data_IF_558145282088
#
_entry.id   IF_558145282088
#
_cell.length_a   1.000
_cell.length_b   1.000
_cell.length_c   1.000
_cell.angle_alpha   90.00
_cell.angle_beta   90.00
_cell.angle_gamma   90.00
#
_symmetry.space_group_name_H-M   'P 1'
#
loop_
_entity.id
_entity.type
_entity.pdbx_description
1 polymer ?
#
# COMPACT_ATOMS: atom_id res chain seq x y z
N UNK A 1 17.16 66.76 -37.13
CA UNK A 1 15.62 67.60 -37.13
C UNK A 1 14.66 67.13 -37.26
N UNK A 2 13.46 66.61 -37.23
CA UNK A 2 12.42 66.89 -36.55
C UNK A 2 11.46 66.80 -37.91
N UNK A 3 9.93 66.21 -37.50
CA UNK A 3 9.14 65.78 -36.61
C UNK A 3 8.20 65.57 -37.52
N UNK A 4 6.99 63.90 -37.08
CA UNK A 4 5.64 64.43 -36.41
C UNK A 4 4.56 65.18 -37.84
N UNK A 5 3.90 64.25 -38.47
CA UNK A 5 2.57 63.57 -38.00
C UNK A 5 1.60 64.47 -38.84
N UNK A 6 0.29 64.22 -38.75
CA UNK A 6 -1.16 64.44 -38.54
C UNK A 6 -1.35 65.42 -39.75
N UNK A 7 -2.80 65.55 -40.05
CA UNK A 7 -3.84 64.92 -39.73
C UNK A 7 -5.20 64.93 -40.63
N UNK A 8 -6.00 64.23 -40.44
CA UNK A 8 -7.97 65.13 -40.61
C UNK A 8 -8.05 64.31 -42.00
N UNK A 9 -9.62 63.94 -42.34
CA UNK A 9 -10.72 63.84 -41.71
C UNK A 9 -12.18 63.05 -41.78
N UNK A 10 -13.42 62.96 -41.93
CA UNK A 10 -13.53 61.69 -42.35
C UNK A 10 -15.38 61.72 -42.27
N UNK A 11 -16.08 60.74 -41.95
CA UNK A 11 -17.93 60.40 -41.93
C UNK A 11 -18.34 59.99 -43.19
N UNK A 12 -19.00 59.13 -42.46
CA UNK A 12 -20.64 58.77 -42.99
C UNK A 12 -20.92 57.35 -43.87
N UNK A 13 -21.97 56.50 -43.18
CA UNK A 13 -22.85 56.02 -42.59
C UNK A 13 -23.33 54.92 -42.66
N UNK A 14 -23.14 54.16 -41.27
CA UNK A 14 -24.60 52.81 -40.99
C UNK A 14 -25.09 52.04 -41.89
N UNK A 15 -25.12 50.82 -41.46
CA UNK A 15 -26.35 49.79 -41.36
C UNK A 15 -25.61 48.33 -41.69
N UNK A 16 -26.14 47.31 -40.95
CA UNK A 16 -27.05 46.89 -40.34
C UNK A 16 -26.72 45.12 -39.51
N UNK A 17 -26.52 45.05 -38.00
CA UNK A 17 -27.10 43.62 -37.20
C UNK A 17 -26.19 42.64 -37.63
N UNK A 18 -25.83 41.80 -36.12
CA UNK A 18 -25.54 40.72 -35.71
C UNK A 18 -24.09 40.18 -36.09
N UNK A 19 -23.53 40.73 -34.81
CA UNK A 19 -22.56 39.44 -34.06
C UNK A 19 -21.99 39.99 -32.74
N UNK A 20 -22.95 39.51 -31.81
CA UNK A 20 -22.24 39.62 -30.16
C UNK A 20 -21.34 38.57 -29.70
N UNK A 21 -21.02 39.66 -29.18
CA UNK A 21 -20.08 39.27 -27.88
C UNK A 21 -19.73 37.83 -28.14
N UNK A 22 -18.77 37.68 -29.06
CA UNK A 22 -17.29 36.60 -28.51
C UNK A 22 -16.14 36.87 -27.73
N UNK A 23 -16.46 37.47 -26.06
CA UNK A 23 -15.93 37.21 -25.24
C UNK A 23 -15.85 35.55 -24.58
N UNK A 24 -15.15 34.81 -25.35
CA UNK A 24 -15.37 33.80 -24.44
C UNK A 24 -14.87 33.97 -22.81
N UNK A 25 -15.83 34.29 -22.04
CA UNK A 25 -15.89 33.59 -20.71
C UNK A 25 -15.90 32.28 -21.10
N UNK A 26 -14.17 31.38 -20.67
CA UNK A 26 -14.64 30.42 -20.10
C UNK A 26 -14.82 30.77 -18.68
N UNK A 27 -16.31 30.29 -18.69
CA UNK A 27 -16.62 29.96 -17.26
C UNK A 27 -16.03 28.54 -16.94
N UNK A 28 -15.17 28.66 -16.99
CA UNK A 28 -14.35 27.38 -15.68
C UNK A 28 -15.56 27.51 -15.05
N UNK A 29 -16.48 27.00 -14.42
CA UNK A 29 -17.15 26.30 -13.07
C UNK A 29 -16.18 25.62 -12.70
N UNK A 30 -15.42 26.58 -11.58
CA UNK A 30 -14.81 25.82 -10.78
C UNK A 30 -15.62 25.00 -9.83
N UNK A 31 -15.76 23.70 -10.18
CA UNK A 31 -16.37 22.76 -9.41
C UNK A 31 -15.82 22.88 -8.19
N UNK A 32 -16.53 23.39 -7.13
CA UNK A 32 -16.19 23.19 -5.84
C UNK A 32 -15.20 22.00 -5.44
N UNK A 33 -14.38 21.58 -5.13
CA UNK A 33 -13.83 20.08 -4.70
C UNK A 33 -15.08 19.75 -3.83
N UNK A 34 -15.11 18.70 -3.38
CA UNK A 34 -15.51 18.07 -2.31
C UNK A 34 -15.04 16.68 -1.16
N UNK A 35 -14.52 17.47 -0.37
CA UNK A 35 -13.99 16.34 0.39
C UNK A 35 -14.62 15.14 0.91
N UNK A 36 -14.46 14.15 1.26
CA UNK A 36 -15.24 13.07 1.63
C UNK A 36 -15.04 12.21 2.94
N UNK A 37 -15.86 11.81 3.62
CA UNK A 37 -15.42 10.90 4.95
C UNK A 37 -15.40 9.22 4.16
N UNK A 38 -13.93 8.90 4.31
CA UNK A 38 -13.83 7.31 3.71
C UNK A 38 -14.02 6.63 4.55
N UNK A 39 -13.85 6.96 6.39
CA UNK A 39 -13.89 5.93 7.33
C UNK A 39 -14.05 6.92 8.54
N UNK A 40 -14.55 6.12 9.22
CA UNK A 40 -15.57 6.42 10.51
C UNK A 40 -15.61 5.10 12.02
N UNK A 41 -14.48 4.93 12.55
CA UNK A 41 -14.97 3.95 13.76
C UNK A 41 -14.04 4.37 14.93
N UNK A 42 -14.71 3.47 15.74
CA UNK A 42 -14.49 3.95 17.46
C UNK A 42 -12.89 3.23 17.47
N UNK A 43 -11.65 3.70 18.07
CA UNK A 43 -10.15 3.14 18.63
C UNK A 43 -10.25 2.77 20.32
N UNK A 44 -10.71 1.77 20.33
CA UNK A 44 -10.52 1.22 21.98
C UNK A 44 -9.22 1.32 22.62
N UNK A 45 -8.48 1.36 21.66
CA UNK A 45 -7.16 1.17 22.45
C UNK A 45 -6.66 2.21 22.66
N UNK A 46 -6.95 3.67 22.17
CA UNK A 46 -6.70 5.09 22.44
C UNK A 46 -7.73 5.61 23.74
N UNK A 47 -6.58 5.69 24.56
CA UNK A 47 -7.17 6.34 25.67
C UNK A 47 -6.76 7.53 25.84
N UNK A 48 -6.90 8.60 24.59
CA UNK A 48 -6.72 9.97 24.72
C UNK A 48 -8.15 10.98 25.38
N UNK A 49 -9.47 10.11 24.79
CA UNK A 49 -10.33 11.20 25.84
C UNK A 49 -10.23 10.83 26.79
N UNK A 50 -9.93 9.64 27.31
CA UNK A 50 -10.00 10.19 28.80
C UNK A 50 -8.61 10.21 29.68
N UNK A 51 -7.83 10.64 28.98
CA UNK A 51 -6.56 11.15 29.70
C UNK A 51 -6.51 12.88 29.82
N UNK A 52 -6.89 13.36 28.27
CA UNK A 52 -7.63 14.60 27.54
C UNK A 52 -8.86 15.10 27.86
N UNK A 53 -9.32 14.89 29.34
CA UNK A 53 -10.56 15.18 29.67
C UNK A 53 -10.91 16.60 29.43
N UNK A 54 -11.44 16.94 28.16
CA UNK A 54 -12.26 17.96 27.68
C UNK A 54 -13.43 18.15 28.47
N UNK A 55 -14.37 18.32 29.46
CA UNK A 55 -15.63 18.91 29.84
C UNK A 55 -15.97 19.19 28.66
N UNK A 56 -17.95 18.99 28.89
CA UNK A 56 -18.96 20.27 28.15
C UNK A 56 -19.33 21.30 29.17
N UNK A 57 -20.66 21.71 28.79
CA UNK A 57 -20.85 22.67 29.80
C UNK A 57 -21.68 22.78 31.38
N UNK A 58 -21.75 20.95 31.00
CA UNK A 58 -22.31 20.79 31.92
C UNK A 58 -21.29 20.15 32.69
N UNK A 59 -20.02 19.75 32.69
CA UNK A 59 -19.06 18.82 32.94
C UNK A 59 -18.85 17.68 32.77
N UNK A 60 -19.77 17.07 31.97
CA UNK A 60 -19.94 15.87 31.47
C UNK A 60 -18.44 15.58 30.55
N UNK A 61 -18.03 14.71 30.35
CA UNK A 61 -17.25 14.48 29.62
C UNK A 61 -17.49 13.93 27.93
N UNK A 62 -16.49 15.04 27.10
CA UNK A 62 -16.87 14.82 25.80
C UNK A 62 -16.29 13.45 25.20
N UNK A 63 -16.58 13.12 23.76
CA UNK A 63 -15.51 12.00 22.93
C UNK A 63 -14.70 12.77 22.14
N UNK A 64 -13.87 12.81 22.13
CA UNK A 64 -12.42 12.37 21.13
C UNK A 64 -12.99 12.05 19.32
N UNK A 65 -12.95 12.59 18.36
CA UNK A 65 -12.59 12.54 17.30
C UNK A 65 -11.10 13.25 16.55
N UNK A 66 -10.45 12.30 16.35
CA UNK A 66 -8.72 12.62 15.74
C UNK A 66 -9.14 11.96 14.29
N UNK A 67 -9.26 13.47 13.60
CA UNK A 67 -9.31 13.53 11.63
C UNK A 67 -8.16 13.74 11.27
N UNK A 68 -7.63 12.62 10.34
CA UNK A 68 -6.89 12.57 9.81
C UNK A 68 -6.97 13.44 8.27
N UNK A 69 -7.13 14.83 8.43
CA UNK A 69 -6.85 15.59 7.43
C UNK A 69 -6.11 16.81 7.24
N UNK A 70 -5.55 16.84 6.09
CA UNK A 70 -4.16 16.99 5.95
C UNK A 70 -4.19 18.68 5.17
N UNK A 71 -5.18 19.24 5.46
CA UNK A 71 -5.63 21.08 5.39
C UNK A 71 -5.83 21.55 6.63
N UNK A 72 -4.60 22.40 6.81
CA UNK A 72 -3.89 23.24 7.74
C UNK A 72 -5.03 24.24 8.27
N UNK A 73 -6.06 24.77 7.89
CA UNK A 73 -7.32 25.55 8.03
C UNK A 73 -8.44 24.92 8.38
N UNK A 74 -8.62 23.79 8.56
CA UNK A 74 -9.51 22.95 9.00
C UNK A 74 -10.71 24.14 10.20
N UNK A 75 -11.62 24.29 10.00
CA UNK A 75 -12.80 24.63 10.99
C UNK A 75 -13.49 23.72 10.89
N UNK A 76 -14.37 23.09 12.36
CA UNK A 76 -15.63 22.26 12.44
C UNK A 76 -16.45 23.04 13.38
N UNK A 77 -17.99 22.65 13.08
CA UNK A 77 -18.91 22.89 13.50
C UNK A 77 -19.91 21.67 13.74
N UNK A 78 -20.23 21.72 14.98
CA UNK A 78 -21.00 20.50 15.34
C UNK A 78 -21.37 21.55 17.23
N UNK A 79 -21.97 20.10 17.83
CA UNK A 79 -21.88 20.08 18.75
C UNK A 79 -20.17 19.60 19.54
N UNK A 80 -19.63 20.49 18.87
CA UNK A 80 -18.52 20.98 19.70
C UNK A 80 -17.87 21.67 20.43
N UNK A 81 -16.75 21.11 21.37
CA UNK A 81 -16.56 21.89 22.78
C UNK A 81 -15.12 22.31 22.43
N UNK A 82 -14.54 21.67 21.99
CA UNK A 82 -13.04 22.32 21.31
C UNK A 82 -12.47 21.69 20.11
N UNK A 83 -11.70 22.39 19.21
CA UNK A 83 -11.08 21.73 18.45
C UNK A 83 -9.51 22.10 18.70
N UNK A 84 -8.56 21.41 18.05
CA UNK A 84 -7.01 21.95 17.99
C UNK A 84 -6.30 20.52 16.86
N UNK A 85 -5.12 21.36 16.79
CA UNK A 85 -4.48 21.25 15.43
C UNK A 85 -2.94 20.21 16.40
N UNK A 86 -3.25 18.69 16.28
CA UNK A 86 -2.00 18.25 17.27
C UNK A 86 -1.45 16.91 16.47
N UNK A 87 0.20 16.79 16.55
CA UNK A 87 0.36 15.25 16.00
C UNK A 87 -0.03 14.63 14.32
N UNK A 88 0.09 16.52 13.73
CA UNK A 88 -0.30 16.15 12.07
C UNK A 88 -1.81 15.53 12.15
N UNK A 89 -2.70 15.72 12.52
CA UNK A 89 -4.01 15.59 12.92
C UNK A 89 -5.14 16.79 13.91
N UNK A 90 -6.59 16.22 13.44
CA UNK A 90 -7.10 17.54 14.05
C UNK A 90 -8.28 16.55 15.56
N UNK A 91 -8.00 17.07 16.57
CA UNK A 91 -8.40 16.43 17.74
C UNK A 91 -10.07 17.25 17.39
N UNK A 92 -11.16 16.69 17.50
CA UNK A 92 -12.23 17.42 17.97
C UNK A 92 -13.02 16.73 18.88
N UNK A 93 -13.31 17.79 19.78
CA UNK A 93 -14.26 17.29 20.95
C UNK A 93 -15.46 17.63 21.13
N UNK A 94 -15.98 16.35 21.17
CA UNK A 94 -17.64 16.48 20.93
C UNK A 94 -18.48 15.89 22.09
N UNK A 95 -19.52 16.66 22.42
CA UNK A 95 -20.54 16.43 23.63
C UNK A 95 -20.83 14.85 23.32
N UNK A 96 -21.35 13.64 24.04
CA UNK A 96 -21.95 13.09 24.67
C UNK A 96 -23.18 12.75 24.19
N UNK A 97 -22.85 11.66 22.74
CA UNK A 97 -24.52 11.35 21.81
C UNK A 97 -24.90 11.73 20.62
N UNK A 98 -23.46 12.71 19.99
CA UNK A 98 -23.20 13.52 19.18
C UNK A 98 -23.40 12.84 18.19
N UNK A 99 -24.13 12.91 16.62
CA UNK A 99 -23.71 12.06 15.32
C UNK A 99 -23.69 12.50 14.27
N UNK A 100 -22.80 14.02 14.24
CA UNK A 100 -22.44 14.96 13.18
C UNK A 100 -21.36 15.73 13.09
N UNK A 101 -21.09 16.35 12.66
CA UNK A 101 -20.00 17.40 12.18
C UNK A 101 -20.34 17.99 11.57
N UNK A 102 -19.65 19.08 11.04
CA UNK A 102 -19.10 19.72 9.47
C UNK A 102 -17.84 20.07 9.81
N UNK A 103 -17.17 20.31 8.45
CA UNK A 103 -15.53 20.66 8.53
C UNK A 103 -15.79 21.38 7.44
N UNK A 104 -15.25 22.30 7.64
CA UNK A 104 -15.02 23.61 6.23
C UNK A 104 -13.88 24.21 6.22
N UNK A 105 -13.57 24.47 5.07
CA UNK A 105 -11.90 24.55 4.91
C UNK A 105 -11.79 26.14 3.58
N UNK A 106 -10.93 26.57 3.94
CA UNK A 106 -10.77 27.39 2.12
C UNK A 106 -11.17 26.79 1.25
N UNK A 107 -10.50 25.60 0.65
CA UNK A 107 -10.39 25.35 -0.56
C UNK A 107 -11.35 24.39 -0.76
N UNK A 108 -12.50 23.85 -0.23
CA UNK A 108 -13.06 22.78 -0.81
C UNK A 108 -14.71 22.68 0.24
N UNK A 109 -15.44 22.62 -0.55
CA UNK A 109 -17.09 22.82 -0.24
C UNK A 109 -17.16 22.28 1.18
N UNK A 110 -18.08 23.19 2.29
CA UNK A 110 -18.14 22.54 3.97
C UNK A 110 -18.95 20.97 3.21
N UNK A 111 -17.88 19.84 4.07
CA UNK A 111 -18.80 18.36 4.41
C UNK A 111 -19.35 18.23 5.53
N UNK A 112 -20.56 17.61 5.18
CA UNK A 112 -21.06 17.44 6.58
C UNK A 112 -20.48 15.83 6.42
N UNK A 113 -20.72 15.08 7.77
CA UNK A 113 -20.48 14.04 8.06
C UNK A 113 -21.31 13.71 8.75
N UNK A 114 -21.74 13.00 8.68
CA UNK A 114 -23.21 12.20 9.62
C UNK A 114 -22.55 10.84 10.02
N UNK A 115 -22.51 10.26 11.41
CA UNK A 115 -21.99 9.22 12.13
C UNK A 115 -23.21 8.88 12.99
N UNK A 116 -22.10 7.39 13.59
CA UNK A 116 -23.67 6.77 14.82
C UNK A 116 -22.83 7.40 15.82
N UNK A 117 -23.96 7.91 17.17
CA UNK A 117 -23.47 8.68 17.84
C UNK A 117 -22.61 8.11 19.80
N UNK A 118 -21.75 9.12 19.32
CA UNK A 118 -20.33 9.02 19.70
C UNK A 118 -20.46 9.09 21.74
N UNK A 119 -20.04 8.32 22.23
CA UNK A 119 -19.76 7.82 23.45
C UNK A 119 -18.65 8.92 24.08
N UNK A 120 -19.29 9.40 25.37
CA UNK A 120 -18.04 10.35 26.14
C UNK A 120 -16.86 9.04 26.46
N UNK A 121 -16.26 10.08 27.02
CA UNK A 121 -14.57 9.37 26.76
C UNK A 121 -14.01 8.13 26.09
N UNK A 122 -14.83 8.38 24.76
CA UNK A 122 -14.26 7.43 23.99
C UNK A 122 -13.20 8.12 22.48
N UNK A 123 -12.72 7.66 21.99
CA UNK A 123 -11.76 8.20 21.16
C UNK A 123 -12.34 7.32 19.86
N UNK A 124 -12.46 8.50 18.69
CA UNK A 124 -12.90 7.59 17.83
C UNK A 124 -12.15 8.35 16.72
N UNK A 125 -11.65 7.63 15.32
CA UNK A 125 -10.87 8.11 14.08
C UNK A 125 -11.63 8.20 13.33
N UNK A 126 -11.40 9.29 12.22
CA UNK A 126 -12.31 10.10 11.28
C UNK A 126 -11.43 9.91 10.22
N UNK A 127 -11.35 9.30 9.09
CA UNK A 127 -10.54 9.96 7.84
C UNK A 127 -11.14 10.52 6.92
N UNK A 128 -10.82 11.66 6.10
CA UNK A 128 -11.31 12.85 5.16
C UNK A 128 -10.43 12.95 3.87
N UNK A 129 -10.61 12.37 2.76
CA UNK A 129 -10.01 12.86 2.21
C UNK A 129 -10.29 13.95 0.79
N UNK A 130 -9.25 14.34 0.08
CA UNK A 130 -9.67 15.65 -0.98
C UNK A 130 -9.94 14.60 -2.31
N UNK A 131 -10.83 15.07 -3.41
CA UNK A 131 -10.98 14.42 -4.38
C UNK A 131 -9.49 14.43 -5.18
N UNK A 132 -9.58 13.07 -5.30
CA UNK A 132 -8.14 12.19 -6.19
C UNK A 132 -7.31 12.17 -5.21
N UNK A 133 -7.59 12.38 -3.83
CA UNK A 133 -6.43 12.29 -3.05
C UNK A 133 -6.80 11.08 -2.02
N UNK A 134 -6.39 9.84 -2.39
CA UNK A 134 -6.20 8.21 -2.28
C UNK A 134 -4.70 8.43 -2.04
N UNK A 135 -4.22 9.82 -0.76
CA UNK A 135 -2.66 9.84 -0.16
C UNK A 135 -2.55 8.67 0.21
N UNK A 136 -2.69 7.64 -0.40
CA UNK A 136 -2.03 6.20 0.42
C UNK A 136 -0.39 6.81 0.50
N UNK A 137 -0.21 6.47 1.39
CA UNK A 137 1.47 6.84 1.53
C UNK A 137 2.06 6.11 1.05
N UNK A 138 3.01 6.32 0.49
CA UNK A 138 4.49 5.62 -0.26
C UNK A 138 4.57 4.38 0.74
N UNK A 139 4.80 4.52 1.85
CA UNK A 139 5.23 3.25 3.08
C UNK A 139 4.13 3.57 3.88
N UNK A 140 3.78 2.03 4.89
CA UNK A 140 2.73 2.30 5.99
C UNK A 140 3.91 1.20 6.94
N UNK A 141 4.35 1.89 7.72
CA UNK A 141 4.70 0.68 9.20
C UNK A 141 3.82 0.41 9.96
N UNK A 142 3.49 -1.34 9.89
CA UNK A 142 2.34 -1.70 11.22
C UNK A 142 3.38 -2.10 12.21
N UNK A 143 3.21 -1.47 13.44
CA UNK A 143 3.68 -2.02 14.78
C UNK A 143 2.51 -2.93 15.51
N UNK A 144 3.27 -4.20 15.52
CA UNK A 144 2.52 -5.09 16.73
C UNK A 144 3.29 -5.04 18.14
N UNK A 145 2.22 -4.45 18.87
CA UNK A 145 2.65 -4.81 20.39
C UNK A 145 1.39 -5.63 21.13
N UNK A 146 2.66 -6.17 21.98
CA UNK A 146 1.93 -7.29 22.91
C UNK A 146 -0.12 -6.17 23.98
N UNK A 147 -1.06 -7.33 23.74
CA UNK A 147 -2.10 -6.50 24.61
C UNK A 147 -1.39 -6.87 26.25
N UNK A 148 -1.58 -5.84 26.66
CA UNK A 148 -1.07 -6.45 28.47
C UNK A 148 -2.39 -7.03 29.00
N UNK A 149 -1.82 -7.88 29.02
CA UNK A 149 -2.37 -9.49 29.70
C UNK A 149 -2.27 -9.13 31.26
N UNK A 150 -2.83 -8.82 32.06
CA UNK A 150 -3.09 -8.82 33.80
C UNK A 150 -2.62 -10.07 33.92
N UNK A 151 -1.31 -10.31 34.51
CA UNK A 151 -0.75 -11.29 35.59
C UNK A 151 -0.09 -12.44 34.82
N UNK A 152 1.53 -12.53 34.53
CA UNK A 152 1.92 -13.54 34.38
C UNK A 152 2.58 -14.17 33.18
N UNK A 153 2.19 -14.12 32.24
CA UNK A 153 2.70 -14.49 30.99
C UNK A 153 3.91 -13.67 30.27
N UNK A 154 4.73 -14.26 29.64
CA UNK A 154 5.71 -13.70 29.13
C UNK A 154 5.16 -13.06 27.80
N UNK A 155 4.94 -11.51 27.85
CA UNK A 155 4.71 -10.65 26.86
C UNK A 155 5.39 -11.31 25.70
N UNK A 156 4.78 -11.22 24.54
CA UNK A 156 5.51 -10.83 22.96
C UNK A 156 6.44 -9.66 23.11
N UNK A 157 7.59 -10.37 22.13
CA UNK A 157 8.47 -9.17 21.54
C UNK A 157 7.39 -7.87 20.70
N UNK A 158 7.79 -6.69 20.50
CA UNK A 158 7.12 -6.02 19.92
C UNK A 158 7.62 -6.05 18.82
N UNK A 159 6.86 -6.39 17.61
CA UNK A 159 7.32 -6.25 15.96
C UNK A 159 6.87 -5.15 15.13
N UNK A 160 7.75 -4.82 13.68
CA UNK A 160 7.02 -3.37 13.12
C UNK A 160 7.68 -4.34 11.49
N UNK A 161 6.74 -3.96 10.92
CA UNK A 161 6.98 -4.35 9.28
C UNK A 161 6.60 -2.90 8.43
N UNK A 162 7.78 -2.92 7.33
CA UNK A 162 6.89 -1.48 6.03
C UNK A 162 6.05 -2.59 5.19
N UNK A 163 5.02 -1.79 4.57
CA UNK A 163 4.57 -1.89 3.06
C UNK A 163 4.96 -0.52 2.67
N UNK A 164 5.18 -0.99 1.14
CA UNK A 164 5.31 -0.14 0.43
C UNK A 164 4.17 -0.23 -0.73
N UNK A 165 3.74 1.08 -1.21
CA UNK A 165 2.59 1.45 -1.78
C UNK A 165 2.99 1.22 -3.36
N UNK A 166 1.96 0.49 -4.22
CA UNK A 166 2.58 -0.21 -5.40
C UNK A 166 0.96 0.57 -6.31
N UNK A 167 1.48 1.47 -7.06
CA UNK A 167 0.69 2.20 -8.05
C UNK A 167 0.17 1.45 -9.37
N UNK A 168 -1.01 1.33 -9.77
CA UNK A 168 -1.37 0.39 -11.17
C UNK A 168 -0.47 0.70 -12.16
N UNK A 169 -0.72 -0.21 -12.88
CA UNK A 169 0.16 0.15 -14.48
C UNK A 169 -0.13 -1.12 -15.30
N UNK A 170 0.30 -1.10 -16.53
CA UNK A 170 0.91 -1.89 -17.39
C UNK A 170 2.02 -2.59 -17.42
N UNK A 171 2.60 -3.71 -17.91
CA UNK A 171 3.83 -4.54 -18.12
C UNK A 171 3.65 -5.62 -19.05
N UNK A 172 4.68 -6.01 -19.63
CA UNK A 172 5.02 -6.83 -20.23
C UNK A 172 5.60 -8.39 -19.16
N UNK A 173 4.49 -9.08 -18.91
CA UNK A 173 4.76 -10.34 -18.23
C UNK A 173 5.33 -11.42 -19.13
N UNK A 174 6.19 -11.85 -18.22
CA UNK A 174 7.57 -13.08 -18.89
C UNK A 174 8.40 -13.11 -19.12
N UNK A 175 9.18 -13.89 -20.08
CA UNK A 175 10.72 -13.35 -20.99
C UNK A 175 10.82 -12.37 -21.90
N UNK A 176 11.21 -11.26 -21.42
CA UNK A 176 11.16 -10.19 -22.07
C UNK A 176 12.76 -9.93 -22.79
N UNK A 177 13.41 -9.36 -23.15
CA UNK A 177 14.29 -9.22 -24.29
C UNK A 177 15.68 -9.36 -23.53
N UNK A 178 15.77 -8.44 -22.08
CA UNK A 178 16.32 -8.66 -20.82
C UNK A 178 16.43 -9.67 -20.30
N UNK A 179 15.65 -10.43 -20.16
CA UNK A 179 15.56 -12.05 -19.57
C UNK A 179 15.82 -12.80 -19.98
N UNK A 180 17.80 -13.27 -20.55
CA UNK A 180 18.11 -14.06 -21.00
C UNK A 180 17.97 -15.24 -20.56
N UNK A 181 18.22 -16.15 -21.07
CA UNK A 181 18.04 -17.88 -20.63
C UNK A 181 16.89 -17.87 -20.10
N UNK A 182 15.70 -17.72 -20.89
CA UNK A 182 14.17 -18.28 -20.42
C UNK A 182 13.80 -19.42 -20.81
N UNK A 183 13.38 -20.60 -19.61
CA UNK A 183 12.77 -21.45 -19.62
C UNK A 183 11.32 -21.03 -20.65
N UNK A 184 10.61 -22.46 -21.13
CA UNK A 184 10.00 -22.37 -22.42
C UNK A 184 8.24 -21.79 -21.58
N UNK A 185 7.94 -21.92 -19.87
CA UNK A 185 7.03 -21.50 -19.45
C UNK A 185 6.91 -19.91 -19.20
N UNK A 186 7.63 -19.31 -19.15
CA UNK A 186 8.33 -18.11 -19.42
C UNK A 186 7.31 -17.26 -20.46
N UNK A 187 7.44 -18.16 -21.47
CA UNK A 187 6.36 -17.56 -22.56
C UNK A 187 4.64 -17.77 -22.89
N UNK A 188 3.80 -17.28 -23.58
CA UNK A 188 4.43 -15.85 -24.18
C UNK A 188 4.79 -14.97 -23.44
N UNK A 189 5.63 -13.63 -23.60
CA UNK A 189 5.52 -12.14 -23.36
C UNK A 189 4.10 -11.93 -23.23
N UNK A 190 3.24 -11.70 -23.31
CA UNK A 190 1.41 -10.54 -22.86
C UNK A 190 1.84 -9.62 -22.05
N UNK A 191 0.59 -9.20 -22.61
CA UNK A 191 0.17 -7.75 -21.38
C UNK A 191 -0.38 -7.97 -20.28
N UNK A 192 0.28 -7.72 -19.07
CA UNK A 192 -0.61 -7.84 -17.66
C UNK A 192 -1.00 -5.97 -17.39
N UNK A 193 -2.31 -5.81 -16.72
CA UNK A 193 -2.61 -4.36 -16.32
C UNK A 193 -3.03 -4.74 -15.09
N UNK A 194 -2.17 -4.19 -13.78
CA UNK A 194 -2.79 -4.27 -12.63
C UNK A 194 -3.73 -2.90 -12.15
N UNK A 195 -4.75 -3.47 -12.13
CA UNK A 195 -6.12 -2.08 -11.82
C UNK A 195 -6.02 -1.17 -11.03
N UNK A 196 -5.62 -1.84 -9.55
CA UNK A 196 -6.07 -1.12 -8.14
C UNK A 196 -4.30 -0.65 -7.61
N UNK A 197 -4.32 0.58 -6.66
CA UNK A 197 -3.01 0.48 -6.04
C UNK A 197 -3.38 -0.84 -5.04
N UNK A 198 -2.34 -1.51 -4.87
CA UNK A 198 -2.34 -2.10 -3.23
C UNK A 198 -1.08 -1.98 -2.79
N UNK A 199 -1.05 -2.51 -1.32
CA UNK A 199 0.59 -2.55 -0.61
C UNK A 199 1.03 -3.93 -0.49
N UNK A 200 2.16 -3.91 -0.47
CA UNK A 200 3.06 -5.26 0.14
C UNK A 200 4.19 -4.81 0.41
N UNK A 201 4.31 -5.94 1.11
CA UNK A 201 5.80 -5.83 2.10
C UNK A 201 7.10 -5.53 1.24
N UNK A 202 7.94 -4.74 2.09
CA UNK A 202 9.23 -3.98 1.66
C UNK A 202 10.13 -5.47 1.73
N UNK A 203 9.96 -6.34 2.57
CA UNK A 203 10.70 -7.30 2.68
C UNK A 203 9.74 -9.15 2.27
N UNK A 204 10.77 -9.53 2.50
CA UNK A 204 9.98 -11.06 3.09
C UNK A 204 9.52 -11.37 4.59
N UNK A 205 8.66 -11.95 4.69
CA UNK A 205 7.96 -12.01 6.17
C UNK A 205 9.33 -12.48 6.68
N UNK A 206 9.45 -11.65 7.68
CA UNK A 206 10.75 -12.44 8.56
C UNK A 206 10.26 -13.39 9.92
N UNK A 207 11.06 -13.75 10.28
CA UNK A 207 10.87 -15.20 11.73
C UNK A 207 10.43 -14.42 12.78
N UNK A 208 11.00 -12.84 13.03
CA UNK A 208 9.95 -12.46 14.37
C UNK A 208 8.58 -11.57 14.22
N UNK A 209 8.24 -11.50 12.83
CA UNK A 209 7.41 -11.19 12.42
C UNK A 209 5.84 -12.82 12.20
N UNK A 210 6.60 -13.89 12.09
CA UNK A 210 6.00 -15.41 11.99
C UNK A 210 5.84 -15.24 13.49
N UNK A 211 6.78 -15.36 14.02
CA UNK A 211 6.70 -15.79 15.61
C UNK A 211 5.88 -15.13 16.66
N UNK A 212 5.39 -13.83 16.15
CA UNK A 212 4.96 -13.00 16.82
C UNK A 212 3.20 -14.05 16.19
N UNK A 213 2.74 -14.06 15.24
CA UNK A 213 1.78 -13.84 14.66
C UNK A 213 1.45 -15.43 15.09
N UNK A 214 2.30 -16.54 14.84
CA UNK A 214 1.72 -17.91 14.88
C UNK A 214 2.55 -18.51 15.96
N UNK A 215 3.07 -17.67 17.30
CA UNK A 215 3.69 -18.33 18.35
C UNK A 215 4.33 -19.57 18.10
N UNK A 216 5.28 -20.14 17.20
CA UNK A 216 5.80 -20.59 16.74
C UNK A 216 6.95 -20.25 15.85
N UNK A 217 8.14 -20.93 15.23
CA UNK A 217 8.81 -20.83 14.30
C UNK A 217 9.53 -21.87 13.82
N UNK A 218 9.15 -22.16 12.44
CA UNK A 218 9.57 -23.64 11.50
C UNK A 218 11.13 -23.51 11.15
N UNK A 219 11.18 -22.18 10.76
CA UNK A 219 13.00 -22.00 10.31
C UNK A 219 13.72 -22.55 10.41
N UNK A 220 14.47 -23.41 9.61
CA UNK A 220 15.72 -24.03 10.17
C UNK A 220 17.21 -23.26 10.34
N UNK A 221 17.22 -21.77 9.90
CA UNK A 221 18.02 -21.02 9.90
C UNK A 221 17.53 -19.95 11.03
N UNK A 222 17.95 -20.24 11.83
CA UNK A 222 17.15 -19.50 13.21
C UNK A 222 17.83 -17.75 13.21
N UNK A 223 17.30 -16.85 12.81
CA UNK A 223 17.54 -15.64 12.86
C UNK A 223 16.34 -14.71 12.83
N UNK A 224 16.13 -13.62 13.83
CA UNK A 224 14.73 -13.13 14.19
C UNK A 224 14.69 -12.02 12.63
N UNK A 225 15.92 -11.27 12.28
CA UNK A 225 15.46 -10.83 11.06
C UNK A 225 15.91 -11.55 9.93
N UNK A 226 16.06 -12.83 9.52
CA UNK A 226 16.20 -13.66 8.46
C UNK A 226 14.64 -13.89 7.94
N UNK A 227 14.08 -14.31 6.68
CA UNK A 227 12.73 -14.64 6.30
C UNK A 227 12.74 -15.73 7.16
N UNK A 228 11.40 -15.97 7.24
CA UNK A 228 10.81 -17.26 7.25
C UNK A 228 10.92 -18.33 6.32
N UNK A 229 11.13 -19.49 6.50
CA UNK A 229 10.96 -20.36 5.62
C UNK A 229 10.77 -22.07 6.57
N UNK A 230 10.71 -22.87 5.75
CA UNK A 230 10.00 -23.99 6.00
C UNK A 230 8.50 -24.24 6.48
N UNK A 231 7.89 -23.29 5.76
CA UNK A 231 6.59 -22.84 5.47
C UNK A 231 5.80 -23.78 4.57
N UNK A 232 4.56 -24.68 4.82
CA UNK A 232 3.64 -24.89 3.49
C UNK A 232 2.85 -23.52 3.08
N UNK A 233 2.19 -24.04 2.03
CA UNK A 233 1.27 -22.87 1.71
C UNK A 233 0.03 -22.31 2.58
N UNK A 234 -0.33 -23.67 2.77
CA UNK A 234 -1.81 -23.05 3.96
C UNK A 234 -1.24 -23.17 5.24
N UNK A 235 -0.27 -22.63 5.57
CA UNK A 235 0.15 -22.19 7.06
C UNK A 235 0.40 -20.90 6.59
N UNK A 236 0.88 -20.44 5.48
CA UNK A 236 0.87 -19.19 4.79
C UNK A 236 -0.54 -18.34 4.55
N UNK A 237 -1.21 -18.87 4.69
CA UNK A 237 -3.18 -18.59 4.69
C UNK A 237 -3.68 -18.65 5.83
N UNK A 238 -2.89 -19.09 7.01
CA UNK A 238 -3.31 -19.43 8.47
C UNK A 238 -2.27 -17.98 9.09
N UNK A 239 -1.26 -17.67 8.64
CA UNK A 239 -0.33 -17.00 9.56
C UNK A 239 -1.31 -15.37 8.67
N UNK A 240 -1.59 -15.36 7.13
CA UNK A 240 -2.37 -14.06 6.86
C UNK A 240 -3.68 -14.05 7.74
N UNK A 241 -4.25 -15.26 7.64
CA UNK A 241 -5.96 -14.85 8.32
C UNK A 241 -5.29 -14.16 9.64
N UNK A 242 -4.55 -14.75 10.43
CA UNK A 242 -4.53 -14.02 12.07
C UNK A 242 -3.62 -12.65 11.95
N UNK A 243 -2.89 -12.37 11.05
CA UNK A 243 -2.10 -11.09 10.58
C UNK A 243 -3.31 -9.92 10.45
N UNK A 244 -4.61 -10.43 9.54
CA UNK A 244 -5.45 -9.41 9.60
C UNK A 244 -6.47 -9.23 10.26
N UNK A 245 -6.58 -10.39 11.38
CA UNK A 245 -7.42 -10.45 12.36
C UNK A 245 -6.42 -9.44 13.44
N UNK A 246 -5.37 -9.67 13.64
CA UNK A 246 -4.66 -8.47 14.57
C UNK A 246 -4.60 -7.30 13.82
N UNK A 247 -4.81 -6.75 12.89
CA UNK A 247 -4.52 -5.97 12.51
C UNK A 247 -6.02 -4.92 11.84
N UNK A 248 -7.02 -5.53 11.91
CA UNK A 248 -8.35 -5.27 11.43
C UNK A 248 -8.26 -4.99 9.57
N UNK A 249 -7.41 -5.67 9.25
CA UNK A 249 -7.17 -5.59 7.28
C UNK A 249 -6.47 -6.37 6.83
N UNK A 250 -7.07 -6.96 5.49
CA UNK A 250 -7.05 -7.83 5.03
C UNK A 250 -5.51 -8.12 4.04
N UNK A 251 -4.90 -9.23 4.99
CA UNK A 251 -3.63 -9.36 4.24
C UNK A 251 -4.20 -10.84 3.12
N UNK A 252 -3.18 -10.80 2.23
CA UNK A 252 -2.81 -12.00 1.65
C UNK A 252 -1.21 -12.17 1.16
N UNK A 253 -1.45 -12.84 -0.14
CA UNK A 253 -0.01 -13.54 -0.82
C UNK A 253 0.07 -12.68 -2.12
N UNK A 254 0.63 -12.48 -2.55
CA UNK A 254 1.01 -11.62 -3.79
C UNK A 254 0.14 -12.63 -5.41
N UNK A 255 -0.34 -12.05 -5.58
CA UNK A 255 -0.53 -12.66 -7.51
C UNK A 255 0.83 -12.83 -7.82
N UNK A 256 0.98 -13.26 -9.17
CA UNK A 256 2.04 -14.07 -9.74
C UNK A 256 2.44 -12.95 -10.50
N UNK A 257 1.62 -12.27 -11.16
CA UNK A 257 1.42 -10.85 -11.57
C UNK A 257 1.90 -9.54 -11.00
N UNK A 258 1.05 -9.45 -9.45
CA UNK A 258 1.70 -8.52 -8.72
C UNK A 258 3.37 -8.65 -8.30
N UNK A 259 3.59 -9.66 -7.76
CA UNK A 259 5.04 -10.18 -7.37
C UNK A 259 5.95 -9.67 -8.95
N UNK A 260 5.61 -10.17 -9.99
CA UNK A 260 6.75 -9.72 -11.31
C UNK A 260 6.30 -8.29 -11.51
N UNK A 261 5.82 -7.57 -11.57
CA UNK A 261 5.09 -6.45 -11.50
C UNK A 261 6.32 -5.35 -10.28
N UNK A 262 6.10 -5.78 -9.82
CA UNK A 262 6.73 -5.05 -8.02
C UNK A 262 8.36 -5.88 -8.56
N UNK A 263 8.53 -6.95 -8.72
CA UNK A 263 10.44 -7.37 -9.39
C UNK A 263 10.33 -6.55 -10.53
N UNK A 264 9.82 -5.78 -11.22
CA UNK A 264 10.36 -5.07 -12.34
C UNK A 264 10.58 -3.85 -11.73
N UNK A 265 9.96 -3.44 -10.69
CA UNK A 265 10.31 -2.10 -10.39
C UNK A 265 9.01 -1.15 -11.20
N UNK A 266 8.32 -2.10 -11.55
CA UNK A 266 6.43 -1.12 -11.63
C UNK A 266 6.52 -0.19 -12.38
N UNK A 267 6.10 1.16 -12.36
CA UNK A 267 5.93 1.95 -13.49
C UNK A 267 7.34 2.73 -13.34
N UNK A 268 8.33 2.31 -12.49
CA UNK A 268 9.73 2.92 -12.73
C UNK A 268 10.92 1.53 -12.91
N UNK A 269 10.39 0.77 -13.83
CA UNK A 269 11.07 -0.19 -14.18
C UNK A 269 12.21 -0.02 -15.11
N UNK A 270 13.43 -0.69 -15.10
CA UNK A 270 14.81 -0.08 -15.71
C UNK A 270 15.14 -1.18 -16.65
N UNK A 271 13.81 -2.49 -16.53
CA UNK A 271 14.33 -3.56 -18.04
C UNK A 271 15.50 -4.23 -17.31
N UNK A 272 16.09 -4.97 -16.37
CA UNK A 272 17.16 -5.07 -15.81
C UNK A 272 16.93 -6.71 -15.59
N UNK A 273 17.64 -7.82 -15.65
CA UNK A 273 17.89 -9.22 -15.58
C UNK A 273 17.16 -9.42 -14.73
N UNK A 274 17.86 -8.71 -13.09
CA UNK A 274 17.54 -9.21 -11.70
C UNK A 274 16.69 -7.78 -11.41
N UNK A 275 15.95 -7.88 -10.15
CA UNK A 275 15.42 -6.73 -8.75
C UNK A 275 16.27 -5.44 -9.31
N UNK A 276 16.27 -4.54 -9.92
CA UNK A 276 16.95 -3.69 -9.57
C UNK A 276 18.22 -3.27 -9.67
N UNK A 277 18.63 -4.51 -10.40
CA UNK A 277 20.36 -4.42 -11.25
C UNK A 277 20.35 -5.28 -12.53
N UNK A 278 21.51 -5.50 -13.10
CA UNK A 278 21.78 -6.37 -13.85
C UNK A 278 22.62 -7.46 -13.80
N UNK A 279 23.67 -6.76 -12.29
CA UNK A 279 23.93 -7.91 -11.29
C UNK A 279 23.53 -8.26 -10.54
N UNK A 280 23.48 -9.65 -10.50
CA UNK A 280 22.96 -10.61 -9.30
C UNK A 280 23.23 -10.36 -8.17
N UNK A 281 24.88 -9.97 -7.48
CA UNK A 281 25.38 -10.06 -6.57
C UNK A 281 25.08 -8.30 -5.92
N UNK A 282 24.64 -7.45 -6.39
CA UNK A 282 24.03 -6.33 -5.52
C UNK A 282 22.83 -6.47 -5.12
N UNK A 283 22.03 -7.34 -5.59
CA UNK A 283 20.77 -8.02 -5.57
C UNK A 283 20.07 -8.73 -4.69
N UNK A 284 20.98 -9.72 -4.61
CA UNK A 284 20.57 -11.41 -4.28
C UNK A 284 21.51 -12.50 -3.55
N UNK A 285 20.76 -13.18 -2.80
CA UNK A 285 21.66 -13.51 -1.82
C UNK A 285 21.52 -15.08 -2.52
N UNK A 286 22.41 -16.00 -3.06
CA UNK A 286 22.45 -17.17 -4.29
C UNK A 286 23.41 -18.09 -3.62
N UNK A 287 23.74 -19.34 -4.13
CA UNK A 287 24.49 -20.64 -3.88
C UNK A 287 25.67 -19.99 -3.66
N UNK A 288 26.17 -19.29 -4.29
CA UNK A 288 27.70 -18.54 -5.56
C UNK A 288 28.22 -17.54 -3.77
N UNK A 289 27.31 -16.80 -3.13
CA UNK A 289 27.60 -15.39 -2.04
C UNK A 289 26.07 -15.99 -0.66
N UNK A 290 25.90 -16.98 -0.68
CA UNK A 290 24.87 -17.04 0.58
C UNK A 290 25.73 -17.84 1.88
N UNK A 291 27.06 -17.89 1.79
CA UNK A 291 27.50 -18.95 2.38
C UNK A 291 26.79 -20.45 2.64
N UNK A 292 25.25 -20.93 1.96
CA UNK A 292 24.57 -21.73 1.97
C UNK A 292 23.48 -21.73 3.15
N UNK A 293 23.22 -20.44 3.64
CA UNK A 293 22.04 -19.90 4.77
C UNK A 293 21.29 -18.81 4.06
N UNK A 294 20.54 -18.92 4.12
CA UNK A 294 19.15 -17.49 4.06
C UNK A 294 19.96 -16.10 4.79
N UNK A 295 19.59 -15.17 4.64
CA UNK A 295 19.91 -13.85 5.11
C UNK A 295 19.35 -13.01 5.56
N UNK A 296 19.92 -12.06 6.59
CA UNK A 296 18.78 -11.12 7.04
C UNK A 296 18.35 -9.97 5.44
N UNK A 297 16.60 -9.98 6.14
CA UNK A 297 16.09 -9.39 4.74
C UNK A 297 16.94 -7.57 4.73
N UNK A 298 16.60 -7.36 3.27
CA UNK A 298 17.19 -5.84 3.09
C UNK A 298 18.66 -5.62 3.92
N UNK A 299 19.52 -6.52 3.36
CA UNK A 299 21.22 -6.39 3.41
C UNK A 299 21.90 -6.60 2.05
N UNK A 300 20.72 -6.18 0.83
CA UNK A 300 21.10 -5.96 -0.49
C UNK A 300 20.43 -4.91 -1.17
N UNK A 301 20.70 -4.81 -2.18
CA UNK A 301 20.12 -3.13 -2.68
C UNK A 301 18.99 -3.37 -3.53
N UNK A 302 17.75 -2.41 -3.26
CA UNK A 302 16.74 -2.86 -3.52
C UNK A 302 16.17 -2.45 -4.86
N UNK A 303 15.31 -2.61 -5.52
CA UNK A 303 14.33 -1.91 -7.03
C UNK A 303 14.35 -0.71 -7.06
N UNK A 304 13.83 -0.13 -8.34
CA UNK A 304 13.05 1.18 -8.21
C UNK A 304 11.71 1.83 -7.19
N UNK A 305 11.62 0.88 -6.76
CA UNK A 305 10.26 1.18 -6.11
C UNK A 305 10.55 1.08 -4.41
N UNK A 306 11.52 0.40 -3.82
CA UNK A 306 12.55 0.14 -2.21
C UNK A 306 12.46 -1.21 -1.72
N UNK A 307 11.47 -2.07 -3.05
CA UNK A 307 11.71 -3.54 -2.19
C UNK A 307 12.93 -4.13 -2.51
N UNK A 308 13.03 -5.20 -1.71
CA UNK A 308 14.44 -5.77 -1.22
C UNK A 308 14.21 -7.26 -1.33
N UNK A 309 15.17 -8.45 -1.82
CA UNK A 309 15.57 -8.92 -1.71
C UNK A 309 14.30 -10.07 -2.87
N UNK A 310 13.87 -9.52 -4.03
CA UNK A 310 13.43 -10.03 -4.78
C UNK A 310 13.62 -10.68 -6.15
N UNK A 311 15.35 -11.08 -5.93
CA UNK A 311 16.37 -11.88 -6.49
C UNK A 311 16.98 -12.72 -5.20
N UNK A 312 16.61 -13.57 -4.80
CA UNK A 312 17.41 -14.00 -4.13
C UNK A 312 16.78 -14.82 -2.44
N UNK A 313 17.82 -15.29 -1.77
CA UNK A 313 17.40 -15.17 -0.30
C UNK A 313 16.29 -16.90 0.10
N UNK A 314 14.94 -16.34 -0.17
CA UNK A 314 14.00 -17.15 -0.24
C UNK A 314 13.09 -17.02 -1.44
N UNK A 315 12.64 -18.36 -2.39
CA UNK A 315 11.77 -17.93 -3.11
C UNK A 315 10.33 -17.96 -1.98
N UNK A 316 9.46 -16.74 -2.52
CA UNK A 316 8.13 -16.75 -2.74
C UNK A 316 7.05 -17.04 -2.85
N UNK A 317 5.94 -17.64 -2.24
CA UNK A 317 5.10 -18.13 -2.54
C UNK A 317 3.96 -17.36 -3.61
N UNK A 318 3.27 -17.25 -4.48
CA UNK A 318 1.94 -16.05 -4.88
C UNK A 318 1.03 -17.41 -4.48
N UNK A 319 -0.42 -16.86 -5.11
CA UNK A 319 -1.73 -17.28 -4.81
C UNK A 319 -1.99 -18.14 -6.02
N UNK A 320 -1.73 -18.14 -7.07
CA UNK A 320 -1.70 -18.49 -8.35
C UNK A 320 -1.41 -20.22 -8.18
N UNK A 321 -2.31 -21.10 -8.91
CA UNK A 321 -1.92 -22.28 -9.67
C UNK A 321 -0.86 -21.95 -10.77
N UNK A 322 0.25 -22.78 -10.70
CA UNK A 322 0.92 -22.98 -11.54
C UNK A 322 0.49 -23.40 -13.19
N UNK A 323 -0.02 -21.83 -14.47
CA UNK A 323 -0.76 -22.56 -15.46
C UNK A 323 0.31 -21.68 -16.55
N UNK A 324 -0.07 -22.39 -18.05
CA UNK A 324 0.21 -21.48 -18.70
C UNK A 324 0.06 -19.63 -19.35
N UNK A 325 0.96 -18.80 -19.78
CA UNK A 325 0.49 -17.92 -20.05
C UNK A 325 -0.75 -17.66 -21.16
N UNK A 326 -1.62 -16.75 -20.81
CA UNK A 326 -2.48 -16.52 -21.87
C UNK A 326 -2.10 -15.75 -22.84
N UNK A 327 -2.84 -16.02 -24.00
CA UNK A 327 -2.32 -15.22 -25.48
C UNK A 327 -2.98 -13.99 -25.07
N UNK A 328 -2.23 -13.19 -25.10
CA UNK A 328 -3.06 -11.54 -25.45
C UNK A 328 -3.33 -10.93 -24.06
N UNK A 329 -3.80 -9.17 -23.93
CA UNK A 329 -3.78 -8.83 -22.58
C UNK A 329 -4.95 -9.32 -21.54
N UNK A 330 -4.18 -9.56 -20.11
CA UNK A 330 -5.03 -9.55 -19.13
C UNK A 330 -5.08 -8.87 -17.69
N UNK A 331 -6.19 -8.62 -17.48
CA UNK A 331 -6.10 -7.68 -15.90
C UNK A 331 -6.37 -8.71 -14.98
N UNK A 332 -5.66 -8.11 -13.91
CA UNK A 332 -5.83 -8.67 -12.50
C UNK A 332 -5.56 -9.88 -13.11
N UNK A 333 -4.88 -10.86 -13.87
CA UNK A 333 -5.14 -12.59 -13.86
C UNK A 333 -4.30 -13.26 -12.24
N UNK A 334 -5.50 -14.14 -12.23
CA UNK A 334 -5.43 -15.12 -11.31
C UNK A 334 -5.41 -16.31 -11.62
N UNK A 335 -4.37 -16.98 -11.81
CA UNK A 335 -4.33 -18.41 -12.17
C UNK A 335 -5.27 -19.37 -11.88
N UNK A 336 -6.07 -20.05 -12.81
CA UNK A 336 -6.78 -20.35 -13.16
C UNK A 336 -6.78 -22.38 -12.92
N UNK A 337 -7.35 -22.98 -12.39
CA UNK A 337 -7.19 -24.76 -12.14
C UNK A 337 -6.87 -24.75 -10.47
N UNK A 338 -7.51 -25.73 -9.45
CA UNK A 338 -6.81 -26.69 -8.80
C UNK A 338 -5.90 -27.35 -8.92
N UNK A 339 -5.09 -27.22 -9.18
CA UNK A 339 -3.65 -28.09 -9.31
C UNK A 339 -3.34 -27.98 -7.91
N UNK A 340 -2.31 -29.27 -7.36
CA UNK A 340 -1.64 -29.37 -6.08
C UNK A 340 -0.01 -28.03 -6.27
N UNK A 341 0.07 -27.87 -7.45
CA UNK A 341 1.02 -26.86 -7.68
C UNK A 341 0.90 -25.23 -7.60
N UNK A 342 1.67 -24.51 -6.50
CA UNK A 342 1.80 -23.27 -6.50
C UNK A 342 2.79 -22.81 -6.99
N UNK A 343 2.62 -21.23 -7.87
CA UNK A 343 3.37 -20.66 -7.95
C UNK A 343 4.77 -20.33 -6.75
N UNK A 344 5.98 -20.36 -7.06
CA UNK A 344 6.71 -19.50 -6.64
C UNK A 344 7.92 -18.78 -7.02
N UNK A 345 8.09 -17.61 -6.62
CA UNK A 345 9.22 -16.33 -7.62
C UNK A 345 10.59 -16.18 -6.76
N UNK A 346 11.63 -15.43 -7.66
CA UNK A 346 12.31 -14.99 -6.74
C UNK A 346 13.72 -15.72 -6.95
N UNK A 347 13.70 -16.99 -6.86
CA UNK A 347 15.32 -18.05 -6.23
C UNK A 347 15.50 -17.77 -4.90
N UNK A 348 16.16 -18.60 -4.43
CA UNK A 348 16.48 -18.33 -3.33
C UNK A 348 18.21 -18.78 -3.10
N UNK A 349 18.57 -18.68 -2.03
CA UNK A 349 20.09 -19.02 -1.38
C UNK A 349 20.40 -19.94 -1.92
N UNK A 350 20.23 -21.19 -2.04
CA UNK A 350 20.29 -21.99 -2.70
C UNK A 350 20.52 -22.56 -4.39
N UNK A 351 19.87 -21.58 -4.76
CA UNK A 351 20.08 -21.26 -6.15
C UNK A 351 21.22 -21.04 -6.86
N UNK A 352 22.09 -22.24 -7.42
CA UNK A 352 23.11 -22.33 -8.08
C UNK A 352 23.21 -22.12 -9.10
N UNK A 353 21.89 -21.65 -9.71
CA UNK A 353 21.97 -20.67 -11.47
C UNK A 353 21.40 -19.33 -11.05
N UNK A 354 22.49 -18.12 -11.30
CA UNK A 354 21.69 -17.28 -10.94
C UNK A 354 20.71 -16.40 -12.03
N UNK A 355 20.59 -17.40 -13.01
CA UNK A 355 19.07 -17.55 -14.05
C UNK A 355 17.37 -17.72 -13.00
N UNK A 356 17.84 -18.71 -12.02
CA UNK A 356 16.81 -19.05 -11.08
C UNK A 356 16.54 -17.86 -10.47
N UNK A 357 17.86 -16.50 -10.77
CA UNK A 357 16.68 -15.53 -9.77
C UNK A 357 16.06 -14.13 -11.03
N UNK A 358 16.52 -14.58 -11.55
CA UNK A 358 15.62 -13.54 -13.08
C UNK A 358 14.29 -13.41 -12.85
N UNK A 359 13.93 -11.91 -12.62
CA UNK A 359 12.34 -11.65 -11.83
C UNK A 359 11.15 -12.03 -13.19
N UNK A 360 11.57 -12.59 -14.21
CA UNK A 360 10.65 -13.69 -15.24
C UNK A 360 10.51 -15.06 -14.81
N UNK A 361 11.65 -15.50 -13.91
CA UNK A 361 11.72 -17.15 -13.55
C UNK A 361 10.34 -17.46 -12.52
N UNK A 362 10.05 -18.59 -13.03
CA UNK A 362 9.14 -18.80 -12.40
C UNK A 362 8.78 -20.28 -11.94
N UNK A 363 8.40 -20.96 -11.16
CA UNK A 363 9.02 -22.47 -10.51
C UNK A 363 7.34 -22.66 -9.79
N UNK A 364 7.13 -23.46 -10.05
CA UNK A 364 6.06 -24.48 -9.14
C UNK A 364 6.89 -25.31 -8.14
N UNK A 365 5.90 -25.60 -6.78
CA UNK A 365 6.44 -26.47 -5.64
C UNK A 365 4.79 -27.16 -5.14
N UNK A 366 4.51 -28.14 -4.59
CA UNK A 366 3.57 -28.44 -3.92
C UNK A 366 2.90 -27.47 -2.46
N UNK A 367 1.95 -27.41 -2.53
CA UNK A 367 1.49 -26.72 -1.65
C UNK A 367 1.86 -27.12 -0.45
N UNK A 368 1.84 -28.52 0.19
CA UNK A 368 2.25 -29.12 1.32
C UNK A 368 3.81 -28.84 1.04
N UNK A 369 4.52 -28.49 0.50
CA UNK A 369 5.56 -28.66 0.59
C UNK A 369 6.42 -27.57 2.14
N UNK A 370 7.59 -28.15 2.06
CA UNK A 370 8.84 -27.16 3.01
C UNK A 370 9.70 -27.13 2.61
N UNK A 371 10.39 -26.01 2.04
CA UNK A 371 11.85 -26.54 1.82
C UNK A 371 12.48 -25.01 2.57
N UNK A 372 13.81 -25.35 2.90
CA UNK A 372 14.43 -23.75 3.59
C UNK A 372 14.95 -22.82 2.69
N UNK A 373 14.05 -22.58 1.56
CA UNK A 373 14.50 -21.73 1.01
C UNK A 373 12.98 -21.25 0.51
N UNK A 374 12.08 -21.76 1.11
CA UNK A 374 10.95 -21.31 0.73
C UNK A 374 9.75 -20.60 1.64
N UNK A 375 9.89 -19.25 1.58
CA UNK A 375 8.61 -18.35 2.77
C UNK A 375 7.59 -17.68 1.47
N UNK A 376 7.42 -16.39 2.16
CA UNK A 376 6.63 -15.66 1.73
C UNK A 376 6.79 -14.08 1.74
N UNK A 377 5.92 -13.33 1.25
CA UNK A 377 5.72 -11.78 1.23
C UNK A 377 4.45 -11.52 1.17
N UNK A 378 3.66 -10.47 1.86
CA UNK A 378 2.69 -10.01 2.29
C UNK A 378 2.27 -8.84 1.19
N UNK A 379 0.62 -8.95 0.74
CA UNK A 379 -0.09 -7.91 0.28
C UNK A 379 -1.34 -7.84 1.10
N UNK A 380 -1.21 -6.41 1.30
CA UNK A 380 -2.55 -5.60 1.94
C UNK A 380 -3.17 -5.01 0.83
N UNK A 381 -4.45 -5.55 0.89
CA UNK A 381 -5.45 -5.13 0.21
C UNK A 381 -6.15 -3.59 0.78
N UNK A 382 -6.48 -2.43 -0.09
CA UNK A 382 -6.96 -1.58 -0.30
C UNK A 382 -8.95 -2.06 -0.38
N UNK A 383 -9.19 -2.10 0.86
CA UNK A 383 -10.52 -2.33 0.80
C UNK A 383 -11.35 -0.94 0.03
N UNK A 384 -12.53 -1.65 -0.90
CA UNK A 384 -13.47 -1.41 -1.77
C UNK A 384 -14.41 -0.41 -0.82
#
# INVERSE_FOLDING_TARGET
>A
MSNYHNNNKPIYMKKIFFAAVLLCFSLCSLYAQELTMSDFHVDSSDLSAQVHQVADLNGDPCALIKVGLTVPDAKFEGDIVKSEYKDGEYWVYLIGGSSWLTIKTSDFTPLRCDFESVKSKSTYIMTVTKPGENFLKPRITVDLKPQANIIGVQTKKPVSFDLLLVKPGMFKMGATPEQQNADKDEHPVHWVKITKDFYMGETEVTQALWEYVMDSNPSTFKDPNKPVEMVTWDECQVFLSKLSELTGVRFRLPTEAEWEYVARGGNKTQLTQYSGSANVDEVGWYYPNSQNTTHAVKTKKPNELGFYDMSGNVWEFCMDYKNEYPKGEVSDPVGSKADKNRVRRGGAWDSESPDNLRVAFRRRVEQDTREKGLGLRVVLDLSK
#
